data_IF_103486981470
#
_entry.id   IF_103486981470
#
_cell.length_a   1.000
_cell.length_b   1.000
_cell.length_c   1.000
_cell.angle_alpha   90.00
_cell.angle_beta   90.00
_cell.angle_gamma   90.00
#
_symmetry.space_group_name_H-M   'P 1'
#
loop_
_entity.id
_entity.type
_entity.pdbx_description
1 polymer ?
#
# COMPACT_ATOMS: atom_id res chain seq x y z
N UNK A 1 -19.40 18.62 17.35
CA UNK A 1 -18.26 19.08 18.70
C UNK A 1 -17.59 20.24 18.36
N UNK A 2 -17.09 21.46 19.23
CA UNK A 2 -16.04 22.38 19.35
C UNK A 2 -14.48 21.65 18.75
N UNK A 3 -13.78 22.05 18.04
CA UNK A 3 -12.24 21.81 17.50
C UNK A 3 -11.44 21.14 18.82
N UNK A 4 -11.67 22.05 20.40
CA UNK A 4 -11.12 21.80 21.30
C UNK A 4 -11.48 20.38 22.12
N UNK A 5 -12.95 20.01 21.47
CA UNK A 5 -13.52 18.86 22.22
C UNK A 5 -13.16 17.94 21.71
N UNK A 6 -13.35 18.21 20.27
CA UNK A 6 -12.41 16.93 19.19
C UNK A 6 -11.27 16.68 19.67
N UNK A 7 -10.02 17.76 20.29
CA UNK A 7 -8.75 17.38 20.02
C UNK A 7 -8.76 16.72 21.34
N UNK A 8 -9.35 16.57 22.61
CA UNK A 8 -9.49 16.07 23.80
C UNK A 8 -9.68 14.45 23.27
N UNK A 9 -11.04 14.80 22.79
CA UNK A 9 -11.58 13.57 22.13
C UNK A 9 -10.73 12.53 21.20
N UNK A 10 -9.52 13.02 20.79
CA UNK A 10 -8.93 12.24 19.82
C UNK A 10 -7.50 12.21 20.31
N UNK A 11 -7.45 12.06 21.78
CA UNK A 11 -6.27 12.82 22.38
C UNK A 11 -5.11 13.36 21.71
N UNK A 12 -5.30 14.48 20.32
CA UNK A 12 -4.28 15.20 20.38
C UNK A 12 -4.18 16.73 20.31
N UNK A 13 -3.38 17.27 19.97
CA UNK A 13 -3.35 18.88 20.48
C UNK A 13 -4.53 19.78 19.34
N UNK A 14 -4.90 20.51 20.11
CA UNK A 14 -5.48 21.42 19.35
C UNK A 14 -5.28 22.34 18.40
N UNK A 15 -4.19 22.57 18.27
CA UNK A 15 -3.35 23.21 17.07
C UNK A 15 -3.04 22.59 16.33
N UNK A 16 -2.83 21.14 15.84
CA UNK A 16 -3.24 19.99 15.41
C UNK A 16 -4.63 19.70 14.22
N UNK A 17 -5.67 19.86 15.24
CA UNK A 17 -6.78 19.75 14.76
C UNK A 17 -7.24 21.15 13.95
N UNK A 18 -6.59 22.32 14.45
CA UNK A 18 -6.85 23.69 14.00
C UNK A 18 -6.59 23.67 12.31
N UNK A 19 -5.07 22.90 12.53
CA UNK A 19 -3.84 22.95 10.64
C UNK A 19 -4.96 22.31 10.21
N UNK A 20 -5.33 20.59 10.44
CA UNK A 20 -6.19 20.00 9.81
C UNK A 20 -7.84 20.75 9.25
N UNK A 21 -8.27 21.54 10.01
CA UNK A 21 -9.42 21.80 9.51
C UNK A 21 -9.05 23.17 8.85
N UNK A 22 -8.23 24.20 8.78
CA UNK A 22 -7.57 25.07 7.87
C UNK A 22 -7.28 24.40 6.88
N UNK A 23 -6.97 23.32 6.44
CA UNK A 23 -6.28 22.34 5.31
C UNK A 23 -7.61 21.92 4.75
N UNK A 24 -8.66 21.83 4.93
CA UNK A 24 -9.99 21.29 4.96
C UNK A 24 -10.19 19.79 4.74
N UNK A 25 -9.66 18.92 6.07
CA UNK A 25 -9.48 17.68 5.88
C UNK A 25 -10.30 16.92 6.97
N UNK A 26 -10.61 18.60 8.45
CA UNK A 26 -11.72 17.99 9.14
C UNK A 26 -12.65 18.23 8.24
N UNK A 27 -14.15 17.25 8.89
CA UNK A 27 -15.41 17.87 8.53
C UNK A 27 -15.87 18.83 8.96
N UNK A 28 -15.88 20.18 8.56
CA UNK A 28 -17.11 21.07 9.67
C UNK A 28 -18.19 21.26 8.93
N UNK A 29 -19.21 21.62 10.13
CA UNK A 29 -20.22 22.19 10.41
C UNK A 29 -20.48 23.74 10.25
N UNK A 30 -20.15 24.44 9.73
CA UNK A 30 -19.98 26.06 10.55
C UNK A 30 -19.06 26.11 11.04
N UNK A 31 -19.06 26.11 12.57
CA UNK A 31 -18.30 26.10 13.72
C UNK A 31 -18.04 25.25 14.57
N UNK A 32 -18.55 23.74 14.23
CA UNK A 32 -18.51 22.48 14.69
C UNK A 32 -17.80 21.79 14.13
N UNK A 33 -16.99 20.78 14.40
CA UNK A 33 -16.84 19.11 14.15
C UNK A 33 -17.37 18.62 14.09
N UNK A 34 -18.02 17.86 12.79
CA UNK A 34 -18.56 16.72 12.46
C UNK A 34 -17.66 15.36 12.55
N UNK A 35 -17.91 14.32 13.68
CA UNK A 35 -16.85 13.98 14.49
C UNK A 35 -16.87 12.42 13.62
N UNK A 36 -17.92 11.58 13.22
CA UNK A 36 -17.51 10.52 12.34
C UNK A 36 -17.54 10.49 10.86
N UNK A 37 -17.83 11.74 10.53
CA UNK A 37 -17.17 12.26 9.18
C UNK A 37 -15.57 12.25 9.25
N UNK A 38 -15.12 13.13 10.40
CA UNK A 38 -13.72 13.98 10.40
C UNK A 38 -13.26 12.59 11.43
N UNK A 39 -13.80 11.67 12.07
CA UNK A 39 -12.94 10.34 12.08
C UNK A 39 -12.60 9.39 11.08
N UNK A 40 -13.62 9.25 10.03
CA UNK A 40 -13.71 8.58 8.70
C UNK A 40 -12.47 9.14 7.80
N UNK A 41 -12.05 10.06 7.31
CA UNK A 41 -11.56 10.91 6.67
C UNK A 41 -9.91 10.67 7.31
N UNK A 42 -9.40 10.54 8.77
CA UNK A 42 -7.91 11.10 9.50
C UNK A 42 -7.82 9.22 9.50
N UNK A 43 -8.59 8.18 9.54
CA UNK A 43 -8.39 6.92 9.36
C UNK A 43 -8.11 6.31 8.05
N UNK A 44 -8.58 7.01 6.94
CA UNK A 44 -8.43 6.06 6.04
C UNK A 44 -7.19 6.88 5.33
N UNK A 45 -6.46 7.98 6.08
CA UNK A 45 -5.14 8.30 6.27
C UNK A 45 -4.48 8.78 7.10
N UNK A 46 -3.64 7.63 7.94
CA UNK A 46 -3.35 7.99 8.95
C UNK A 46 -2.09 9.34 8.66
N UNK A 47 -2.43 10.48 9.23
CA UNK A 47 -1.48 11.84 8.81
C UNK A 47 -0.06 11.39 9.95
N UNK A 48 -0.29 10.56 11.08
CA UNK A 48 1.51 10.61 11.82
C UNK A 48 2.49 9.66 10.95
N UNK A 49 3.33 10.60 10.15
CA UNK A 49 4.45 10.73 10.60
C UNK A 49 5.13 12.10 10.28
N UNK A 50 5.13 11.95 12.30
CA UNK A 50 6.15 13.53 12.70
C UNK A 50 7.12 13.94 12.03
N UNK A 51 7.02 14.74 10.86
CA UNK A 51 8.27 15.66 10.31
C UNK A 51 8.31 16.48 11.73
N UNK A 52 9.91 16.67 11.53
CA UNK A 52 10.34 17.59 12.65
C UNK A 52 10.27 19.18 12.11
N UNK A 53 9.77 19.82 13.18
CA UNK A 53 9.66 21.27 12.78
C UNK A 53 10.26 22.21 12.03
N UNK A 54 9.96 22.60 11.23
CA UNK A 54 10.49 23.40 10.43
C UNK A 54 9.77 24.46 10.22
N UNK A 55 9.82 25.53 10.96
CA UNK A 55 8.77 26.79 10.75
C UNK A 55 9.72 27.45 9.43
N UNK A 56 8.31 27.77 8.92
CA UNK A 56 8.24 28.69 7.45
C UNK A 56 7.02 28.30 6.55
N UNK A 57 6.17 29.69 7.23
CA UNK A 57 4.64 29.10 5.70
C UNK A 57 5.02 28.91 4.48
N UNK A 58 3.92 28.12 3.99
CA UNK A 58 3.00 27.85 2.54
C UNK A 58 1.59 27.45 2.61
N UNK A 59 1.17 28.35 2.48
CA UNK A 59 -0.20 28.19 2.02
C UNK A 59 -0.83 27.41 0.38
N UNK A 60 -1.43 25.97 1.00
CA UNK A 60 -1.76 25.87 -0.77
C UNK A 60 -2.53 26.55 -1.27
N UNK A 61 -2.30 26.59 -2.45
CA UNK A 61 -2.96 27.30 -3.76
C UNK A 61 -4.29 26.58 -3.99
N UNK A 62 -5.60 26.93 -3.65
CA UNK A 62 -7.02 26.28 -4.09
C UNK A 62 -6.85 26.86 -5.56
N UNK A 63 -7.10 25.61 -6.54
CA UNK A 63 -7.35 25.82 -7.90
C UNK A 63 -8.80 26.27 -7.89
N UNK A 64 -8.80 27.37 -7.97
CA UNK A 64 -10.10 28.44 -8.47
C UNK A 64 -10.23 28.87 -10.46
N UNK A 65 -10.77 28.01 -10.48
CA UNK A 65 -11.05 28.74 -12.72
C UNK A 65 -11.54 30.24 -12.23
N UNK A 66 -10.53 30.69 -12.91
CA UNK A 66 -10.95 32.12 -13.01
C UNK A 66 -10.25 32.32 -14.53
N UNK A 67 -11.04 32.43 -15.87
CA UNK A 67 -11.41 33.38 -17.25
C UNK A 67 -11.32 34.09 -16.94
N UNK A 68 -10.15 34.88 -16.77
CA UNK A 68 -9.68 36.86 -17.00
C UNK A 68 -8.42 36.87 -17.18
N UNK A 69 -7.81 37.53 -18.30
CA UNK A 69 -6.62 37.69 -18.70
C UNK A 69 -5.87 38.84 -17.61
N UNK A 70 -4.89 38.17 -16.83
CA UNK A 70 -3.58 38.89 -15.86
C UNK A 70 -2.68 38.02 -15.77
N UNK A 71 -1.70 38.72 -16.10
CA UNK A 71 -0.12 38.83 -16.26
C UNK A 71 0.50 37.56 -14.56
N UNK A 72 0.83 36.82 -15.11
CA UNK A 72 1.39 36.14 -13.96
C UNK A 72 2.54 36.26 -12.58
N UNK A 73 2.37 36.86 -11.47
CA UNK A 73 2.48 37.20 -10.36
C UNK A 73 4.05 36.72 -10.33
N UNK A 74 5.06 37.35 -10.33
CA UNK A 74 6.80 36.39 -10.65
C UNK A 74 7.07 35.77 -8.69
N UNK A 75 6.61 36.26 -7.99
CA UNK A 75 6.93 35.52 -6.65
C UNK A 75 5.75 33.61 -6.77
N UNK A 76 4.86 33.27 -7.77
CA UNK A 76 4.26 32.38 -7.42
C UNK A 76 5.37 30.84 -8.50
N UNK A 77 5.59 31.54 -9.29
CA UNK A 77 6.54 30.98 -10.51
C UNK A 77 7.81 30.47 -9.94
N UNK A 78 8.64 31.07 -8.99
CA UNK A 78 9.71 30.41 -8.11
C UNK A 78 8.97 29.45 -6.87
N UNK A 79 8.05 29.79 -6.53
CA UNK A 79 7.66 28.70 -5.90
C UNK A 79 7.03 27.40 -6.31
N UNK A 80 6.46 27.83 -7.54
CA UNK A 80 6.12 26.73 -8.49
C UNK A 80 7.06 25.81 -8.66
N UNK A 81 8.46 26.43 -9.20
CA UNK A 81 9.44 25.63 -9.96
C UNK A 81 10.31 25.19 -8.62
N UNK A 82 10.35 25.56 -7.21
CA UNK A 82 10.89 24.63 -5.89
C UNK A 82 9.95 23.91 -5.66
N UNK A 83 8.98 23.85 -5.58
CA UNK A 83 7.71 22.45 -5.59
C UNK A 83 8.48 21.38 -6.74
N UNK A 84 8.11 21.86 -8.34
CA UNK A 84 8.29 20.61 -8.69
C UNK A 84 9.93 19.96 -8.80
N UNK A 85 11.19 21.11 -8.48
CA UNK A 85 12.21 20.23 -8.09
C UNK A 85 11.99 19.65 -7.12
N UNK A 86 11.48 19.77 -5.95
CA UNK A 86 11.40 19.01 -4.83
C UNK A 86 10.73 17.67 -4.89
N UNK A 87 9.45 17.47 -5.49
CA UNK A 87 8.89 16.46 -6.26
C UNK A 87 9.59 15.45 -6.88
N UNK A 88 10.46 16.08 -8.21
CA UNK A 88 11.17 15.53 -8.99
C UNK A 88 12.43 14.55 -8.13
N UNK A 89 12.82 15.75 -7.34
CA UNK A 89 14.26 14.90 -6.26
C UNK A 89 13.54 13.74 -5.74
N UNK A 90 12.41 13.76 -4.78
CA UNK A 90 11.83 12.68 -4.46
C UNK A 90 11.36 11.56 -5.31
N UNK A 91 10.86 11.94 -6.82
CA UNK A 91 10.76 10.86 -7.24
C UNK A 91 12.08 10.32 -7.67
N UNK A 92 13.11 10.89 -8.11
CA UNK A 92 14.71 10.33 -8.25
C UNK A 92 15.01 9.38 -6.97
N UNK A 93 14.49 10.04 -5.95
CA UNK A 93 15.41 9.14 -4.83
C UNK A 93 13.90 7.76 -4.87
N UNK A 94 13.08 8.00 -4.99
CA UNK A 94 12.68 6.55 -4.98
C UNK A 94 12.61 5.85 -6.20
N UNK A 95 12.98 6.36 -7.45
CA UNK A 95 13.64 5.48 -8.68
C UNK A 95 15.04 4.85 -8.29
N UNK A 96 15.67 5.81 -7.37
CA UNK A 96 16.96 4.83 -6.73
C UNK A 96 16.83 4.17 -6.30
N UNK A 97 16.00 4.42 -4.76
CA UNK A 97 15.74 3.29 -4.04
C UNK A 97 14.88 1.87 -4.49
N UNK A 98 13.88 2.18 -5.62
CA UNK A 98 13.03 1.06 -6.51
C UNK A 98 14.65 0.23 -7.27
N UNK A 99 15.07 0.98 -7.91
CA UNK A 99 16.40 0.43 -8.75
C UNK A 99 17.62 -0.09 -7.36
N UNK A 100 18.17 0.27 -6.52
CA UNK A 100 19.03 -0.03 -4.99
C UNK A 100 18.25 -1.43 -4.69
N UNK A 101 17.26 -2.13 -4.86
CA UNK A 101 16.79 -3.42 -4.32
C UNK A 101 16.20 -3.26 -2.96
N UNK A 102 16.08 -2.04 -2.47
CA UNK A 102 15.67 -1.74 -1.04
C UNK A 102 13.55 -1.74 -1.36
N UNK A 103 13.22 -2.01 -1.99
CA UNK A 103 11.58 -2.00 -2.42
C UNK A 103 11.59 -3.05 -4.01
N UNK A 104 11.12 -4.01 -3.46
CA UNK A 104 9.89 -4.52 -4.12
C UNK A 104 8.34 -3.64 -4.75
N UNK A 105 8.02 -3.93 -5.74
CA UNK A 105 6.79 -3.47 -6.30
C UNK A 105 5.52 -4.25 -5.88
N UNK A 106 5.02 -4.04 -4.83
CA UNK A 106 3.80 -4.69 -4.00
C UNK A 106 2.96 -5.21 -5.25
N UNK A 107 2.84 -4.96 -6.32
CA UNK A 107 1.94 -5.31 -7.36
C UNK A 107 2.92 -6.78 -8.22
N UNK A 108 3.64 -6.45 -7.93
CA UNK A 108 4.64 -7.66 -8.55
C UNK A 108 4.75 -8.57 -7.45
N UNK A 109 5.03 -8.52 -6.35
CA UNK A 109 4.73 -9.35 -4.78
C UNK A 109 3.63 -9.88 -5.04
N UNK A 110 2.61 -9.67 -5.24
CA UNK A 110 1.08 -9.81 -5.35
C UNK A 110 0.84 -11.08 -6.45
N UNK A 111 1.20 -10.43 -7.21
CA UNK A 111 0.92 -11.15 -8.49
C UNK A 111 1.89 -12.59 -8.69
N UNK A 112 3.15 -12.39 -8.35
CA UNK A 112 3.66 -13.60 -8.29
C UNK A 112 3.25 -14.55 -7.09
N UNK A 113 3.13 -14.29 -5.75
CA UNK A 113 2.15 -15.22 -5.27
C UNK A 113 0.89 -15.55 -5.42
N UNK A 114 0.10 -15.18 -5.76
CA UNK A 114 -0.96 -15.69 -6.55
C UNK A 114 -0.71 -16.83 -7.79
N UNK A 115 0.16 -16.04 -8.34
CA UNK A 115 1.05 -17.42 -9.46
C UNK A 115 1.18 -18.55 -8.87
N UNK A 116 2.16 -18.28 -7.71
CA UNK A 116 2.70 -19.60 -6.63
C UNK A 116 1.33 -20.18 -6.18
N UNK A 117 0.32 -20.19 -5.53
CA UNK A 117 -0.05 -20.26 -4.72
C UNK A 117 -1.64 -21.58 -5.64
N UNK A 118 -1.57 -20.37 -7.11
CA UNK A 118 -2.19 -21.40 -8.22
C UNK A 118 -1.89 -22.39 -8.53
N UNK A 119 -0.19 -22.21 -8.75
CA UNK A 119 0.63 -23.67 -9.08
C UNK A 119 0.42 -24.67 -8.37
N UNK A 120 0.80 -24.29 -6.88
CA UNK A 120 0.69 -25.31 -5.75
C UNK A 120 -0.91 -25.99 -5.58
N UNK A 121 -2.26 -25.56 -5.77
CA UNK A 121 -3.24 -25.74 -5.66
C UNK A 121 -3.81 -26.77 -6.86
N UNK A 122 -3.44 -26.11 -8.13
CA UNK A 122 -3.61 -26.87 -9.64
C UNK A 122 -2.59 -28.36 -9.43
N UNK A 123 -1.21 -28.71 -9.19
CA UNK A 123 -0.80 -29.26 -8.72
C UNK A 123 -1.39 -30.51 -7.56
N UNK A 124 -2.02 -30.05 -6.26
CA UNK A 124 -2.43 -30.44 -5.36
C UNK A 124 -3.80 -31.63 -5.69
N UNK A 125 -4.46 -29.92 -6.59
CA UNK A 125 -6.15 -30.77 -7.37
C UNK A 125 -5.56 -31.86 -8.08
N UNK A 126 -4.37 -32.06 -9.11
CA UNK A 126 -3.76 -33.12 -10.11
C UNK A 126 -3.55 -34.81 -9.47
N UNK A 127 -3.30 -34.34 -7.80
CA UNK A 127 -2.82 -35.95 -7.80
C UNK A 127 -3.92 -36.96 -7.51
N UNK A 128 -5.44 -36.74 -7.33
CA UNK A 128 -5.77 -38.11 -7.12
C UNK A 128 -6.08 -38.44 -8.50
N UNK A 129 -6.30 -37.44 -9.35
CA UNK A 129 -6.94 -38.03 -10.63
C UNK A 129 -5.46 -38.89 -11.42
N UNK A 130 -3.88 -38.83 -11.28
CA UNK A 130 -2.86 -38.88 -11.56
C UNK A 130 -2.61 -40.91 -10.53
N UNK A 131 -3.14 -40.38 -9.64
CA UNK A 131 -2.56 -41.93 -8.00
C UNK A 131 -3.50 -42.44 -8.77
N UNK A 132 -5.21 -42.29 -8.70
CA UNK A 132 -6.33 -43.20 -9.00
C UNK A 132 -5.92 -44.40 -9.46
N UNK A 133 -5.36 -44.61 -10.85
CA UNK A 133 -5.23 -46.05 -11.70
C UNK A 133 -3.93 -46.37 -10.79
N UNK A 134 -3.12 -46.23 -10.45
CA UNK A 134 -1.89 -47.07 -9.77
C UNK A 134 -1.77 -47.31 -8.12
N UNK A 135 -3.12 -46.47 -7.38
CA UNK A 135 -3.84 -46.78 -6.13
C UNK A 135 -4.60 -47.80 -6.40
N UNK A 136 -5.35 -48.18 -7.31
CA UNK A 136 -6.16 -49.20 -7.91
C UNK A 136 -5.82 -50.26 -7.93
N UNK A 137 -4.41 -50.49 -8.40
CA UNK A 137 -3.64 -51.57 -8.66
C UNK A 137 -3.03 -52.03 -7.03
N UNK A 138 -2.88 -51.27 -6.32
CA UNK A 138 -2.02 -51.84 -5.02
C UNK A 138 -3.12 -52.53 -3.59
N UNK A 139 -2.87 -53.68 -3.27
CA UNK A 139 -4.03 -54.11 -2.87
C UNK A 139 -3.50 -53.76 -0.62
N UNK A 140 -2.19 -53.64 -0.59
CA UNK A 140 -1.75 -53.08 0.50
C UNK A 140 -1.48 -51.69 0.74
N UNK A 141 -2.08 -51.36 2.07
CA UNK A 141 -1.84 -50.10 2.81
C UNK A 141 -0.70 -49.40 3.05
N UNK A 142 -0.24 -50.06 3.29
CA UNK A 142 1.76 -50.10 3.63
C UNK A 142 2.00 -49.12 1.67
N UNK A 143 2.18 -50.17 0.90
CA UNK A 143 2.19 -49.76 -0.30
C UNK A 143 1.39 -48.49 -1.06
N UNK A 144 0.22 -48.10 -0.81
CA UNK A 144 -0.49 -46.90 -0.94
C UNK A 144 0.44 -45.83 -0.55
N UNK A 145 0.58 -45.96 0.91
CA UNK A 145 0.67 -44.98 1.45
C UNK A 145 2.40 -44.16 1.40
N UNK A 146 3.20 -45.67 1.02
CA UNK A 146 4.56 -45.20 0.51
C UNK A 146 4.41 -44.25 -0.99
N UNK A 147 3.75 -44.95 -1.54
CA UNK A 147 3.36 -44.22 -3.38
C UNK A 147 2.63 -42.87 -3.10
N UNK A 148 1.84 -42.22 -2.11
CA UNK A 148 1.24 -41.12 -1.70
C UNK A 148 2.59 -40.48 -0.94
N UNK A 149 3.48 -40.81 -0.42
CA UNK A 149 4.40 -40.31 0.41
C UNK A 149 5.36 -39.79 -0.91
N UNK A 150 6.06 -40.94 -1.41
CA UNK A 150 6.54 -40.48 -2.95
C UNK A 150 6.36 -39.51 -3.84
N UNK A 151 4.84 -39.56 -3.71
CA UNK A 151 4.25 -38.71 -4.88
C UNK A 151 3.86 -36.92 -4.28
N UNK A 152 3.77 -37.39 -3.35
CA UNK A 152 3.91 -35.82 -2.36
C UNK A 152 5.36 -34.62 -2.35
N UNK A 153 6.69 -35.99 -1.55
CA UNK A 153 7.65 -34.95 -1.58
C UNK A 153 8.36 -34.75 -3.56
N UNK A 154 7.70 -35.81 -4.33
CA UNK A 154 8.07 -34.86 -5.32
C UNK A 154 7.37 -33.30 -6.20
N UNK A 155 6.17 -33.64 -5.70
CA UNK A 155 5.71 -32.40 -5.88
C UNK A 155 6.20 -31.16 -5.16
N UNK A 156 6.99 -31.19 -3.91
CA UNK A 156 7.22 -30.67 -3.54
C UNK A 156 8.76 -29.77 -4.01
N UNK A 157 8.94 -31.11 -3.97
CA UNK A 157 10.45 -30.67 -4.83
C UNK A 157 10.54 -30.07 -5.68
N UNK A 158 9.70 -29.83 -7.12
CA UNK A 158 9.44 -29.61 -8.10
C UNK A 158 8.85 -28.21 -7.92
N UNK A 159 7.79 -27.58 -6.88
CA UNK A 159 7.84 -26.42 -6.03
C UNK A 159 8.62 -26.06 -5.82
N UNK A 160 9.51 -26.33 -4.85
CA UNK A 160 11.31 -25.69 -4.60
C UNK A 160 12.02 -25.39 -5.64
N UNK A 161 11.99 -26.08 -6.63
CA UNK A 161 12.72 -25.79 -7.79
C UNK A 161 12.48 -24.41 -8.79
N UNK A 162 11.23 -24.68 -8.79
CA UNK A 162 10.19 -23.16 -9.66
C UNK A 162 10.60 -22.12 -9.15
N UNK A 163 10.09 -22.31 -7.05
CA UNK A 163 10.35 -20.95 -6.77
C UNK A 163 12.10 -20.60 -6.57
N UNK A 164 12.88 -21.41 -6.61
CA UNK A 164 14.44 -21.08 -6.87
C UNK A 164 14.77 -20.57 -8.07
N UNK A 165 13.85 -21.08 -8.90
CA UNK A 165 14.37 -20.55 -10.56
C UNK A 165 13.71 -19.18 -10.37
N UNK A 166 12.40 -18.54 -9.91
CA UNK A 166 11.98 -17.42 -10.00
C UNK A 166 12.52 -16.58 -9.28
N UNK A 167 13.32 -16.45 -8.52
CA UNK A 167 14.43 -15.70 -7.54
C UNK A 167 15.44 -15.53 -8.11
N UNK A 168 16.59 -16.18 -9.41
CA UNK A 168 17.67 -15.82 -10.03
C UNK A 168 17.19 -14.74 -11.13
#
# INVERSE_FOLDING_TARGET
>A
MSQADYARHRKVNRSHISRLAKRGILVMRGKLVDVAASDAVLDDKPVDQVLPEAHGAAQSPRVASDIAGGAPQPGNFAQARTADMVFRARLRKLEFETKSGKFLPSDDVKVKWYTLARQIRDKLLALPAKLAPQLAALSEAREIRDLLDAEIVAILKSLQEEIRYQRS
#
